data_IF_524546001851
#
_entry.id   IF_524546001851
#
_cell.length_a   1.000
_cell.length_b   1.000
_cell.length_c   1.000
_cell.angle_alpha   90.00
_cell.angle_beta   90.00
_cell.angle_gamma   90.00
#
_symmetry.space_group_name_H-M   'P 1'
#
loop_
_entity.id
_entity.type
_entity.pdbx_description
1 polymer ?
#
# COMPACT_ATOMS: atom_id res chain seq x y z
N UNK A 1 3.08 -14.94 11.89
CA UNK A 1 3.56 -13.69 11.71
C UNK A 1 4.29 -12.70 10.72
N UNK A 2 2.91 -11.93 9.71
CA UNK A 2 2.82 -11.64 8.62
C UNK A 2 3.15 -10.70 8.42
N UNK A 3 3.28 -9.79 7.20
CA UNK A 3 3.52 -8.44 6.89
C UNK A 3 2.24 -7.51 7.47
N UNK A 4 2.71 -6.48 7.99
CA UNK A 4 1.87 -5.68 8.34
C UNK A 4 0.49 -5.21 7.13
N UNK A 5 -0.77 -5.06 7.88
CA UNK A 5 -1.67 -4.55 6.54
C UNK A 5 -1.47 -3.04 6.14
N UNK A 6 -1.49 -3.34 4.36
CA UNK A 6 -0.97 -1.69 4.20
C UNK A 6 -2.42 -1.38 3.39
N UNK A 7 -2.54 0.42 3.43
CA UNK A 7 -3.53 0.79 2.33
C UNK A 7 -3.28 0.67 0.85
N UNK A 8 -4.15 0.03 -0.32
CA UNK A 8 -3.83 0.71 -1.51
C UNK A 8 -5.12 2.06 -2.00
N UNK A 9 -4.36 2.79 -2.10
CA UNK A 9 -5.03 3.82 -2.59
C UNK A 9 -5.23 3.83 -4.11
N UNK A 10 -6.39 3.82 -4.64
CA UNK A 10 -6.95 2.99 -5.95
C UNK A 10 -8.08 4.05 -6.57
N UNK A 11 -8.48 4.05 -7.68
CA UNK A 11 -9.74 4.07 -8.36
C UNK A 11 -10.71 3.59 -9.14
N UNK A 12 -11.86 3.05 -9.50
CA UNK A 12 -12.48 2.09 -10.23
C UNK A 12 -12.32 2.78 -11.88
N UNK A 13 -11.97 2.04 -12.52
CA UNK A 13 -11.77 1.96 -13.84
C UNK A 13 -10.11 2.35 -14.03
N UNK A 14 -9.50 2.05 -13.43
CA UNK A 14 -7.95 2.21 -13.50
C UNK A 14 -7.50 0.96 -13.70
N UNK A 15 -6.88 0.98 -15.40
CA UNK A 15 -5.69 -0.78 -15.45
C UNK A 15 -4.67 -0.67 -14.84
N UNK A 16 -3.52 0.72 -14.19
CA UNK A 16 -2.95 0.11 -13.07
C UNK A 16 -3.21 -0.02 -11.91
N UNK A 17 -4.27 0.31 -11.59
CA UNK A 17 -4.85 -0.21 -10.28
C UNK A 17 -5.01 -1.55 -9.95
N UNK A 18 -5.89 -2.36 -11.23
CA UNK A 18 -6.04 -3.65 -11.25
C UNK A 18 -4.90 -4.57 -11.58
N UNK A 19 -3.75 -4.04 -12.17
CA UNK A 19 -2.63 -4.72 -12.45
C UNK A 19 -1.84 -4.68 -10.84
N UNK A 20 -1.90 -3.61 -10.39
CA UNK A 20 -1.27 -3.35 -8.57
C UNK A 20 -2.14 -4.26 -7.75
N UNK A 21 -3.16 -4.65 -7.84
CA UNK A 21 -4.19 -5.48 -7.14
C UNK A 21 -3.55 -7.03 -7.20
N UNK A 22 -3.20 -7.87 -8.75
CA UNK A 22 -3.26 -8.70 -8.99
C UNK A 22 -1.69 -9.08 -8.48
N UNK A 23 -0.27 -8.17 -8.87
CA UNK A 23 0.36 -8.13 -8.09
C UNK A 23 0.81 -8.50 -6.37
N UNK A 24 0.05 -7.63 -6.04
CA UNK A 24 -0.04 -7.69 -4.29
C UNK A 24 -0.63 -8.75 -3.98
N UNK A 25 -1.63 -9.32 -4.55
CA UNK A 25 -2.49 -10.52 -4.27
C UNK A 25 -1.41 -11.61 -4.59
N UNK A 26 -0.56 -12.04 -5.95
CA UNK A 26 0.07 -13.20 -6.01
C UNK A 26 1.79 -12.44 -5.49
N UNK A 27 1.81 -11.58 -4.77
CA UNK A 27 3.02 -11.40 -3.43
C UNK A 27 2.39 -11.76 -1.72
N UNK A 28 1.22 -11.85 -1.46
CA UNK A 28 0.43 -12.26 -0.25
C UNK A 28 0.68 -11.07 0.26
N UNK A 29 0.36 -9.69 0.18
CA UNK A 29 0.77 -8.85 0.81
C UNK A 29 -1.06 -8.73 1.65
N UNK A 30 -0.87 -8.51 2.78
CA UNK A 30 -2.31 -7.83 3.68
C UNK A 30 -2.36 -6.35 3.34
N UNK A 31 -3.82 -5.90 2.69
CA UNK A 31 -3.97 -5.15 2.24
C UNK A 31 -5.44 -4.14 2.10
N UNK A 32 -5.75 -3.19 2.21
CA UNK A 32 -7.35 -2.73 2.58
C UNK A 32 -7.34 -1.77 1.13
N UNK A 33 -8.38 -1.93 -0.28
CA UNK A 33 -8.33 -1.58 -1.26
C UNK A 33 -9.40 0.04 -0.66
N UNK A 34 -8.50 1.57 -0.76
CA UNK A 34 -10.06 2.50 -0.67
C UNK A 34 -9.51 3.58 -2.07
N UNK A 35 -10.94 3.78 -1.90
CA UNK A 35 -10.96 4.51 -3.49
C UNK A 35 -11.07 6.00 -3.46
N UNK A 36 -10.29 6.11 -3.87
CA UNK A 36 -9.59 7.98 -3.61
C UNK A 36 -10.89 8.90 -4.07
N UNK A 37 -11.89 8.27 -4.94
CA UNK A 37 -12.65 9.29 -5.91
C UNK A 37 -14.19 9.24 -5.02
N UNK A 38 -13.88 8.68 -3.82
CA UNK A 38 -14.99 8.81 -3.02
C UNK A 38 -14.66 9.67 -1.63
N UNK A 39 -13.74 10.57 -1.36
CA UNK A 39 -12.82 11.23 -0.64
C UNK A 39 -12.43 12.28 -1.34
N UNK A 40 -12.99 13.71 -0.77
CA UNK A 40 -12.40 14.71 -1.92
C UNK A 40 -10.45 15.50 -1.25
N UNK A 41 -10.39 15.19 0.07
CA UNK A 41 -9.15 15.12 0.54
C UNK A 41 -7.84 13.75 0.10
N UNK A 42 -8.57 13.00 0.18
CA UNK A 42 -7.78 11.51 -0.87
C UNK A 42 -7.95 11.78 -2.29
N UNK A 43 -8.72 12.59 -2.86
CA UNK A 43 -8.62 12.56 -4.51
C UNK A 43 -7.32 14.05 -4.65
N UNK A 44 -7.68 14.46 -4.08
CA UNK A 44 -6.23 15.55 -3.77
C UNK A 44 -5.16 15.41 -3.68
N UNK A 45 -5.10 14.29 -2.78
CA UNK A 45 -3.63 14.13 -2.26
C UNK A 45 -2.91 12.71 -3.07
N UNK A 46 -3.83 11.68 -3.32
CA UNK A 46 -3.50 10.79 -4.41
C UNK A 46 -3.78 10.50 -5.36
N UNK A 47 -5.22 11.57 -5.74
CA UNK A 47 -5.57 11.05 -6.96
C UNK A 47 -5.19 10.84 -8.80
N UNK A 48 -3.83 11.86 -8.47
CA UNK A 48 -3.16 11.51 -10.02
C UNK A 48 -1.88 10.70 -10.07
N UNK A 49 -1.75 10.29 -8.79
CA UNK A 49 -0.60 8.87 -8.21
C UNK A 49 -0.95 7.55 -8.01
N UNK A 50 -2.76 7.55 -8.13
CA UNK A 50 -2.81 6.13 -8.17
C UNK A 50 -2.17 5.12 -9.04
N UNK A 51 -2.07 3.62 -8.69
CA UNK A 51 -2.37 3.18 -7.30
C UNK A 51 -1.32 3.97 -6.48
N UNK A 52 -1.52 3.96 -4.85
CA UNK A 52 -1.01 4.59 -3.90
C UNK A 52 -0.52 3.42 -3.10
N UNK A 53 0.62 2.93 -2.31
CA UNK A 53 0.73 2.08 -1.49
C UNK A 53 1.23 2.67 -0.21
N UNK A 54 0.62 2.41 0.89
CA UNK A 54 1.11 3.15 2.07
C UNK A 54 1.04 2.22 3.29
N UNK A 55 1.75 2.26 4.08
CA UNK A 55 1.49 2.36 5.88
C UNK A 55 1.09 3.03 6.66
N UNK A 56 0.14 3.45 7.30
CA UNK A 56 -0.48 4.36 7.69
C UNK A 56 -0.13 5.75 7.01
N UNK A 57 0.24 6.71 7.18
CA UNK A 57 0.63 7.77 6.97
C UNK A 57 1.74 7.91 5.80
N UNK A 58 2.69 6.88 5.82
CA UNK A 58 3.47 6.42 5.47
C UNK A 58 3.50 5.89 3.97
N UNK A 59 3.63 6.51 2.72
CA UNK A 59 4.03 6.13 1.14
C UNK A 59 4.92 5.02 0.91
N UNK A 60 4.90 4.27 0.51
CA UNK A 60 5.63 3.08 0.00
C UNK A 60 6.40 3.04 -1.22
N UNK A 61 5.04 3.23 -1.92
CA UNK A 61 5.10 2.98 -3.78
C UNK A 61 4.01 3.75 -4.24
N UNK A 62 3.90 4.89 -5.36
CA UNK A 62 2.93 5.04 -6.53
C UNK A 62 3.12 5.04 -7.52
N UNK A 63 2.05 5.04 -8.56
CA UNK A 63 2.23 4.49 -10.12
C UNK A 63 2.21 2.89 -9.81
N UNK A 64 3.25 2.94 -11.20
CA UNK A 64 3.44 1.31 -11.48
C UNK A 64 3.82 0.45 -10.40
N UNK A 65 2.76 -0.28 -9.70
CA UNK A 65 3.45 -1.51 -8.90
C UNK A 65 3.49 -2.61 -9.07
N UNK A 66 4.89 -2.94 -10.17
CA UNK A 66 5.45 -4.16 -10.90
C UNK A 66 5.94 -5.21 -9.81
N UNK A 67 6.30 -6.53 -9.96
CA UNK A 67 6.55 -7.61 -8.83
C UNK A 67 7.91 -7.43 -8.87
N UNK A 68 9.10 -6.93 -8.81
CA UNK A 68 9.89 -6.49 -8.54
C UNK A 68 10.17 -5.32 -7.55
N UNK A 69 9.42 -4.14 -7.79
CA UNK A 69 9.28 -2.96 -7.16
C UNK A 69 8.19 -3.39 -5.92
N UNK A 70 7.29 -4.08 -5.92
CA UNK A 70 6.64 -4.53 -4.45
C UNK A 70 7.76 -5.62 -4.22
N UNK A 71 7.96 -6.43 -4.83
CA UNK A 71 9.34 -7.35 -3.90
C UNK A 71 10.36 -6.77 -3.04
N UNK A 72 11.02 -5.41 -3.57
CA UNK A 72 11.64 -4.59 -2.46
C UNK A 72 11.13 -3.93 -1.13
N UNK A 73 9.97 -3.20 -1.51
CA UNK A 73 8.78 -2.78 -0.67
C UNK A 73 8.77 -4.68 0.42
N UNK A 74 8.61 -5.43 -0.08
CA UNK A 74 7.95 -6.30 0.85
C UNK A 74 9.71 -6.64 1.88
N UNK A 75 10.57 -6.91 0.71
CA UNK A 75 12.14 -7.03 1.77
C UNK A 75 12.43 -5.65 3.24
N UNK A 76 11.77 -4.16 2.52
CA UNK A 76 12.23 -3.52 2.91
C UNK A 76 11.22 -3.40 4.64
N UNK A 77 9.70 -3.88 4.43
CA UNK A 77 8.82 -4.55 5.93
C UNK A 77 9.45 -5.80 6.69
N UNK A 78 10.18 -6.16 5.87
CA UNK A 78 10.58 -7.22 6.85
C UNK A 78 11.66 -7.40 7.30
N UNK A 79 12.47 -5.93 6.85
CA UNK A 79 13.88 -5.40 7.98
C UNK A 79 13.29 -4.58 8.99
N UNK A 80 12.44 -3.62 8.52
CA UNK A 80 12.15 -2.71 9.42
C UNK A 80 11.37 -3.28 11.03
N UNK A 81 10.43 -4.19 10.43
CA UNK A 81 10.26 -5.11 12.10
C UNK A 81 11.60 -5.92 12.47
N UNK A 82 12.29 -6.05 12.26
CA UNK A 82 13.51 -6.75 13.14
C UNK A 82 13.57 -5.56 13.81
N UNK A 83 13.94 -3.98 13.97
CA UNK A 83 14.04 -3.06 14.79
C UNK A 83 12.74 -2.30 15.01
N UNK A 84 11.32 -2.38 14.76
CA UNK A 84 10.31 -1.99 15.58
C UNK A 84 9.96 -3.31 16.45
N UNK A 85 10.11 -3.20 17.57
CA UNK A 85 9.66 -3.64 18.95
C UNK A 85 9.49 -2.69 19.80
N UNK A 86 8.49 -2.19 19.65
CA UNK A 86 7.69 -1.21 20.89
C UNK A 86 7.01 -0.56 20.19
N UNK A 87 5.31 -0.59 20.38
CA UNK A 87 4.23 0.40 19.87
C UNK A 87 3.41 -0.24 20.73
N UNK A 88 3.09 -0.42 22.05
CA UNK A 88 1.78 -0.89 23.06
C UNK A 88 1.64 1.03 23.44
N UNK A 89 0.49 1.23 23.03
CA UNK A 89 -0.24 2.18 23.58
C UNK A 89 -1.62 1.63 24.32
N UNK A 90 -1.59 1.06 25.31
CA UNK A 90 -3.08 0.93 26.04
C UNK A 90 -3.14 2.44 26.98
N UNK A 91 -4.70 2.98 26.19
CA UNK A 91 -5.19 4.31 27.55
C UNK A 91 -7.02 3.27 26.59
#
# INVERSE_FOLDING_TARGET
MGLPELTLYTRVGCHLCELAVEHLRALEFAYRPVDVDMDADLKARYGDDVPVLALGDRVLARGVLGRSRLGMVKLTLLRDRRGHGTDTVDA
#
